data_IF_633358099020
#
_entry.id   IF_633358099020
#
_cell.length_a   1.000
_cell.length_b   1.000
_cell.length_c   1.000
_cell.angle_alpha   90.00
_cell.angle_beta   90.00
_cell.angle_gamma   90.00
#
_symmetry.space_group_name_H-M   'P 1'
#
loop_
_entity.id
_entity.type
_entity.pdbx_description
1 polymer ?
#
# COMPACT_ATOMS: atom_id res chain seq x y z
N UNK A 1 27.75 -6.87 22.08
CA UNK A 1 26.59 -6.57 21.98
C UNK A 1 25.76 -7.52 21.02
N UNK A 2 24.48 -7.58 21.07
CA UNK A 2 23.27 -8.41 20.16
C UNK A 2 23.73 -7.70 18.33
N UNK A 3 23.99 -8.41 17.22
CA UNK A 3 23.60 -7.33 15.91
C UNK A 3 22.76 -8.52 15.13
N UNK A 4 22.30 -8.14 14.00
CA UNK A 4 21.60 -8.48 13.02
C UNK A 4 21.93 -7.82 11.51
N UNK A 5 21.24 -8.76 10.37
CA UNK A 5 21.64 -8.33 9.24
C UNK A 5 20.40 -7.07 9.06
N UNK A 6 20.40 -5.97 7.89
CA UNK A 6 19.85 -5.01 7.56
C UNK A 6 20.07 -4.70 5.92
N UNK A 7 19.42 -4.45 4.95
CA UNK A 7 19.57 -3.93 4.43
C UNK A 7 19.79 -2.14 4.02
N UNK A 8 21.13 -1.57 4.13
CA UNK A 8 21.50 -0.32 4.46
C UNK A 8 20.99 0.30 2.99
N UNK A 9 20.59 1.12 2.80
CA UNK A 9 20.61 2.47 2.03
C UNK A 9 22.01 3.26 2.34
N UNK A 10 22.99 3.39 1.24
CA UNK A 10 24.23 4.18 1.84
C UNK A 10 24.25 5.62 1.47
N UNK A 11 23.53 5.66 0.39
CA UNK A 11 23.34 7.27 -0.22
C UNK A 11 22.20 7.13 -1.33
N UNK A 12 21.89 8.28 -1.80
CA UNK A 12 21.03 8.51 -2.56
C UNK A 12 21.17 7.81 -4.06
N UNK A 13 20.40 6.80 -4.72
CA UNK A 13 20.27 6.08 -6.02
C UNK A 13 21.05 4.85 -5.74
N UNK A 14 21.68 4.66 -4.76
CA UNK A 14 22.36 3.59 -4.58
C UNK A 14 21.79 2.22 -4.12
N UNK A 15 22.33 1.23 -4.63
CA UNK A 15 21.86 -0.29 -4.09
C UNK A 15 21.91 -0.26 -2.76
N UNK A 16 20.83 -1.07 -2.20
CA UNK A 16 21.14 -1.40 -0.92
C UNK A 16 21.88 -2.60 -0.59
N UNK A 17 22.85 -2.19 0.76
CA UNK A 17 24.29 -2.89 0.81
C UNK A 17 23.36 -3.42 2.55
N UNK A 18 23.55 -5.40 2.04
CA UNK A 18 23.62 -5.77 2.75
C UNK A 18 24.97 -6.21 4.38
N UNK A 19 24.68 -5.37 5.54
CA UNK A 19 25.61 -5.48 6.92
C UNK A 19 24.94 -5.74 8.09
N UNK A 20 25.87 -6.19 8.81
CA UNK A 20 25.14 -6.39 10.35
C UNK A 20 25.09 -4.70 10.80
N UNK A 21 24.15 -5.00 11.50
CA UNK A 21 24.14 -3.42 12.87
C UNK A 21 23.53 -4.34 13.95
N UNK A 22 23.86 -3.19 15.37
CA UNK A 22 23.45 -3.20 16.39
C UNK A 22 21.94 -3.58 16.57
N UNK A 23 21.83 -4.39 17.50
CA UNK A 23 20.64 -4.58 17.82
C UNK A 23 20.00 -3.46 19.03
N UNK A 24 19.33 -2.47 18.46
CA UNK A 24 18.82 -1.49 20.18
C UNK A 24 17.76 -2.28 20.48
N UNK A 25 17.81 -2.20 22.13
CA UNK A 25 16.34 -2.08 23.09
C UNK A 25 15.19 -1.60 22.73
N UNK A 26 14.21 -1.70 22.93
CA UNK A 26 12.96 -0.83 22.92
C UNK A 26 12.63 0.27 23.77
N UNK A 27 12.37 1.40 23.53
CA UNK A 27 12.05 2.64 23.89
C UNK A 27 10.73 2.03 24.90
N UNK A 28 10.49 2.82 25.74
CA UNK A 28 8.90 2.45 26.68
C UNK A 28 7.82 2.10 25.99
N UNK A 29 7.91 2.91 25.12
CA UNK A 29 6.40 3.13 23.69
C UNK A 29 6.75 1.57 22.94
N UNK A 30 7.74 1.21 22.52
CA UNK A 30 8.15 0.59 21.60
C UNK A 30 8.34 -0.98 21.77
N UNK A 31 7.91 -1.54 20.73
CA UNK A 31 7.98 -3.12 20.48
C UNK A 31 9.22 -3.19 19.58
N UNK A 32 10.62 -4.84 20.07
CA UNK A 32 11.41 -4.87 19.25
C UNK A 32 10.79 -6.28 18.96
N UNK A 33 11.00 -6.10 17.35
CA UNK A 33 10.26 -7.24 16.22
C UNK A 33 11.25 -8.10 15.62
N UNK A 34 11.29 -9.09 15.72
CA UNK A 34 11.83 -10.56 15.10
C UNK A 34 10.98 -10.55 13.42
N UNK A 35 11.56 -9.61 12.82
CA UNK A 35 11.43 -9.76 11.03
C UNK A 35 11.20 -10.77 10.27
N UNK A 36 9.98 -11.33 9.93
CA UNK A 36 9.61 -12.70 9.03
C UNK A 36 9.62 -12.97 7.92
N UNK A 37 9.03 -10.98 7.65
CA UNK A 37 8.21 -11.00 6.03
C UNK A 37 8.18 -9.63 6.31
N UNK A 38 8.77 -8.82 4.63
CA UNK A 38 8.53 -7.59 4.99
C UNK A 38 7.46 -7.20 3.40
N UNK A 39 6.71 -6.33 3.40
CA UNK A 39 5.95 -5.91 1.88
C UNK A 39 7.16 -5.00 1.11
N UNK A 40 7.00 -5.06 -0.46
CA UNK A 40 7.46 -3.64 -1.05
C UNK A 40 6.66 -2.84 -1.76
N UNK A 41 7.03 -1.06 -1.42
CA UNK A 41 5.67 -0.49 -2.25
C UNK A 41 6.65 -0.06 -2.84
N UNK A 42 5.71 0.99 -3.82
CA UNK A 42 6.13 1.84 -4.55
C UNK A 42 7.09 3.15 -4.01
N UNK A 43 6.14 3.98 -2.65
CA UNK A 43 7.54 4.86 -1.86
C UNK A 43 8.97 3.97 -1.47
N UNK A 44 9.21 2.83 -1.07
CA UNK A 44 10.74 1.88 -1.14
C UNK A 44 11.28 2.36 -2.37
N UNK A 45 10.80 2.21 -3.67
CA UNK A 45 12.22 2.36 -4.51
C UNK A 45 11.97 4.47 -5.19
N UNK A 46 11.19 4.74 -4.70
CA UNK A 46 11.34 6.14 -4.59
C UNK A 46 11.88 7.03 -3.39
N UNK A 47 11.95 6.80 -1.95
CA UNK A 47 12.87 6.34 -0.91
C UNK A 47 14.55 6.16 -1.97
N UNK A 48 14.83 5.25 -2.21
CA UNK A 48 15.83 4.81 -2.46
C UNK A 48 16.41 5.51 -3.83
N UNK A 49 15.78 5.62 -4.63
CA UNK A 49 16.05 6.25 -5.88
C UNK A 49 16.15 8.14 -5.64
N UNK A 50 15.01 8.43 -5.05
CA UNK A 50 15.20 10.15 -5.42
C UNK A 50 15.31 10.47 -3.67
N UNK A 51 15.45 10.24 -3.05
CA UNK A 51 14.95 10.10 -1.51
C UNK A 51 13.85 11.12 -0.87
N UNK A 52 12.94 10.27 -1.47
CA UNK A 52 11.55 10.51 -0.81
C UNK A 52 11.77 10.39 0.60
N UNK A 53 11.60 11.53 1.72
CA UNK A 53 11.28 11.51 2.74
C UNK A 53 12.83 11.12 3.75
N UNK A 54 13.82 11.35 2.84
CA UNK A 54 15.70 10.74 3.79
C UNK A 54 15.88 11.82 3.39
N UNK A 55 16.11 11.94 5.30
CA UNK A 55 17.20 13.36 5.82
C UNK A 55 18.71 13.28 5.80
N UNK A 56 18.74 11.92 5.89
CA UNK A 56 20.40 11.86 6.16
C UNK A 56 20.33 10.17 5.55
N UNK A 57 21.45 9.75 5.47
CA UNK A 57 22.73 8.17 5.21
C UNK A 57 23.58 8.35 5.60
N UNK A 58 23.80 7.05 6.35
CA UNK A 58 23.14 5.31 5.85
C UNK A 58 21.64 5.62 6.88
N UNK A 59 20.71 5.47 6.28
CA UNK A 59 20.07 4.62 6.40
C UNK A 59 18.97 3.73 6.27
N UNK A 60 17.83 2.45 6.88
CA UNK A 60 16.91 1.97 6.38
C UNK A 60 15.79 2.30 6.04
N UNK A 61 15.40 1.30 4.77
CA UNK A 61 14.39 1.87 4.19
C UNK A 61 12.92 0.54 4.55
N UNK A 62 11.84 1.08 4.06
CA UNK A 62 10.54 -0.10 4.18
C UNK A 62 9.51 0.21 5.00
N UNK A 63 8.45 0.19 4.96
CA UNK A 63 7.25 0.02 5.25
C UNK A 63 6.81 -0.90 6.33
N UNK A 64 6.85 -1.96 5.42
CA UNK A 64 5.61 -2.94 5.84
C UNK A 64 6.24 -4.17 6.78
N UNK A 65 6.44 -4.35 8.04
CA UNK A 65 6.66 -5.54 8.78
C UNK A 65 5.85 -6.47 8.80
N UNK A 66 6.15 -7.80 8.94
CA UNK A 66 5.49 -8.54 9.66
C UNK A 66 6.37 -9.79 10.46
N UNK A 67 5.72 -9.72 12.02
CA UNK A 67 7.04 -11.09 12.57
C UNK A 67 6.68 -11.12 14.22
N UNK A 68 7.48 -11.66 14.82
CA UNK A 68 7.43 -12.14 16.29
C UNK A 68 7.73 -10.85 17.31
N UNK A 69 7.29 -10.12 18.34
CA UNK A 69 7.58 -9.50 19.26
C UNK A 69 8.62 -10.35 20.29
N UNK A 70 9.88 -9.41 19.80
CA UNK A 70 10.73 -10.12 20.90
C UNK A 70 10.49 -9.32 22.33
N UNK A 71 10.67 -8.30 22.31
CA UNK A 71 10.89 -7.31 23.67
C UNK A 71 9.91 -6.37 23.32
N UNK A 72 9.17 -5.81 24.74
CA UNK A 72 8.32 -4.80 24.77
C UNK A 72 8.43 -3.72 26.07
N UNK A 73 8.69 -2.64 25.62
CA UNK A 73 8.64 -1.19 26.34
C UNK A 73 7.74 -0.94 27.71
N UNK A 74 8.09 -0.50 28.31
CA UNK A 74 7.84 -0.39 29.91
C UNK A 74 6.04 0.31 29.89
N UNK A 75 5.60 0.75 28.60
CA UNK A 75 4.28 1.38 28.29
C UNK A 75 3.77 0.40 27.80
N UNK A 76 4.17 -0.38 27.75
CA UNK A 76 3.25 -1.40 26.14
C UNK A 76 2.53 -2.28 27.11
N UNK A 77 1.11 -2.21 26.86
CA UNK A 77 0.53 -3.26 27.58
C UNK A 77 0.48 -4.93 27.64
N UNK A 78 0.95 -5.23 28.29
CA UNK A 78 0.98 -7.15 28.29
C UNK A 78 -0.06 -7.69 28.68
N UNK A 79 -1.12 -7.32 29.20
CA UNK A 79 -2.71 -8.04 29.72
C UNK A 79 -4.04 -7.50 29.34
N UNK A 80 -4.77 -8.22 28.85
CA UNK A 80 -6.07 -8.01 28.55
C UNK A 80 -6.87 -7.34 30.02
N UNK A 81 -7.20 -5.93 29.75
CA UNK A 81 -8.52 -5.28 30.37
C UNK A 81 -9.73 -5.76 30.20
N UNK A 82 -10.73 -5.29 31.03
CA UNK A 82 -12.33 -5.18 30.37
C UNK A 82 -11.95 -4.59 28.83
N UNK A 83 -11.49 -3.28 28.60
CA UNK A 83 -11.26 -2.52 27.79
C UNK A 83 -10.36 -3.55 26.59
N UNK A 84 -11.48 -3.74 25.41
CA UNK A 84 -11.24 -4.84 24.39
C UNK A 84 -10.11 -3.80 23.33
N UNK A 85 -10.22 -2.64 23.55
CA UNK A 85 -10.09 -1.71 22.22
C UNK A 85 -8.70 -1.35 22.04
N UNK A 86 -7.40 -1.37 23.12
CA UNK A 86 -6.45 -1.67 23.22
C UNK A 86 -5.73 -2.79 22.93
N UNK A 87 -4.46 -2.63 22.02
CA UNK A 87 -4.46 -4.01 21.73
C UNK A 87 -3.29 -4.58 22.52
N UNK A 88 -2.83 -5.53 23.07
CA UNK A 88 -1.94 -6.38 23.95
C UNK A 88 -0.89 -6.92 23.21
N UNK A 89 0.24 -6.65 23.90
CA UNK A 89 1.78 -7.34 23.17
C UNK A 89 2.52 -8.37 23.93
N UNK A 90 2.41 -9.44 23.92
CA UNK A 90 3.44 -9.98 24.91
C UNK A 90 4.84 -11.00 24.11
N UNK A 91 5.82 -10.15 25.06
CA UNK A 91 7.72 -10.65 23.96
C UNK A 91 7.45 -12.49 23.96
N UNK A 92 7.89 -12.83 22.78
CA UNK A 92 7.82 -14.24 22.32
C UNK A 92 6.43 -14.92 22.08
N UNK A 93 5.23 -14.06 22.04
CA UNK A 93 4.06 -15.06 21.98
C UNK A 93 3.54 -14.08 20.63
N UNK A 94 3.18 -12.84 21.15
CA UNK A 94 2.58 -11.97 19.68
C UNK A 94 3.09 -12.04 18.28
N UNK A 95 2.65 -12.42 17.53
CA UNK A 95 2.31 -12.27 16.06
C UNK A 95 1.91 -10.89 15.74
N UNK A 96 2.66 -10.36 14.79
CA UNK A 96 2.56 -8.88 14.04
C UNK A 96 2.64 -8.44 12.94
N UNK A 97 1.45 -7.58 12.41
CA UNK A 97 1.90 -6.72 10.98
C UNK A 97 2.04 -5.36 12.07
N UNK A 98 2.56 -4.72 11.35
CA UNK A 98 3.08 -3.56 11.63
C UNK A 98 3.62 -2.24 10.12
N UNK A 99 3.64 -1.06 10.63
CA UNK A 99 3.60 0.28 9.87
C UNK A 99 5.38 0.69 10.55
N UNK A 100 6.37 0.07 9.97
CA UNK A 100 7.77 0.93 10.31
C UNK A 100 7.45 2.49 10.22
N UNK A 101 8.33 2.72 11.60
CA UNK A 101 8.14 4.26 11.52
C UNK A 101 9.45 5.34 11.36
N UNK A 102 10.18 4.83 10.25
CA UNK A 102 11.39 5.53 9.54
C UNK A 102 11.26 6.86 9.26
N UNK A 103 10.05 6.93 8.69
CA UNK A 103 9.69 8.30 8.31
C UNK A 103 9.64 9.34 9.37
N UNK A 104 8.86 8.59 10.32
CA UNK A 104 8.63 9.45 11.31
C UNK A 104 9.61 9.92 12.64
N UNK A 105 10.54 8.95 12.40
CA UNK A 105 11.65 8.56 13.53
C UNK A 105 12.46 9.11 12.77
N UNK A 106 12.78 10.22 11.92
CA UNK A 106 13.98 11.48 11.21
C UNK A 106 14.81 10.14 10.07
N UNK A 107 14.40 9.56 9.74
CA UNK A 107 14.82 7.84 9.38
C UNK A 107 15.70 7.85 9.73
N UNK A 108 15.96 7.18 11.52
CA UNK A 108 16.66 6.65 12.00
C UNK A 108 16.97 4.95 11.65
N UNK A 109 17.65 4.24 11.56
CA UNK A 109 18.11 3.13 10.93
C UNK A 109 17.07 2.28 11.81
N UNK A 110 17.08 2.59 13.11
CA UNK A 110 16.51 1.30 13.57
C UNK A 110 15.09 1.32 13.57
N UNK A 111 14.43 1.66 12.50
CA UNK A 111 12.94 2.01 12.71
C UNK A 111 12.60 1.27 11.35
N UNK A 112 13.67 1.21 10.10
CA UNK A 112 12.94 0.64 8.70
C UNK A 112 12.65 -0.67 8.49
N UNK A 113 11.77 -0.79 7.83
CA UNK A 113 11.16 -2.56 7.68
C UNK A 113 12.43 -3.56 7.11
N UNK A 114 13.35 -2.85 6.52
CA UNK A 114 14.39 -3.62 5.50
C UNK A 114 15.66 -4.32 6.64
N UNK A 115 15.28 -5.18 7.83
CA UNK A 115 16.35 -5.61 8.71
C UNK A 115 16.06 -6.61 9.34
N UNK A 116 16.40 -7.83 9.46
CA UNK A 116 15.98 -8.79 10.66
C UNK A 116 14.94 -8.21 12.26
N UNK A 117 15.96 -6.96 12.66
CA UNK A 117 15.07 -6.76 13.89
C UNK A 117 14.79 -5.18 13.89
N UNK A 118 13.28 -5.10 13.91
CA UNK A 118 12.87 -3.56 14.35
C UNK A 118 12.22 -2.98 15.35
N UNK A 119 12.83 -1.95 15.58
CA UNK A 119 12.34 -1.41 16.45
C UNK A 119 10.75 -0.66 16.22
N UNK A 120 9.40 -0.77 16.07
CA UNK A 120 7.91 -0.21 16.30
C UNK A 120 7.12 0.38 17.06
N UNK A 121 6.53 1.85 16.83
CA UNK A 121 5.78 2.37 18.53
C UNK A 121 4.77 1.38 18.29
N UNK A 122 4.25 0.90 19.60
CA UNK A 122 3.29 -0.33 19.36
C UNK A 122 1.72 0.20 18.94
N UNK A 123 1.84 1.30 18.60
CA UNK A 123 0.69 1.93 18.38
C UNK A 123 0.35 1.68 16.35
N UNK A 124 1.70 1.76 15.79
CA UNK A 124 1.81 1.05 14.81
C UNK A 124 1.73 -0.08 14.51
N UNK A 125 1.70 -0.90 15.48
CA UNK A 125 1.32 -2.60 15.02
C UNK A 125 -0.20 -2.98 15.30
N UNK A 126 -0.68 -4.10 14.49
CA UNK A 126 -1.75 -4.70 14.76
C UNK A 126 -0.90 -6.42 15.02
N UNK A 127 -1.73 -6.73 16.40
CA UNK A 127 -1.75 -8.08 16.59
C UNK A 127 -2.60 -9.16 15.60
N UNK A 128 -1.43 -10.05 15.38
CA UNK A 128 -2.16 -10.86 14.26
C UNK A 128 -3.15 -11.90 14.85
N UNK A 129 -4.48 -12.34 14.36
CA UNK A 129 -5.17 -13.26 15.09
C UNK A 129 -4.63 -14.87 15.03
N UNK A 130 -5.50 -16.07 15.59
CA UNK A 130 -4.38 -17.11 16.06
C UNK A 130 -5.07 -17.95 14.35
N UNK A 131 -5.92 -17.26 13.52
CA UNK A 131 -6.14 -17.85 11.94
C UNK A 131 -5.66 -18.11 11.24
N UNK A 132 -4.39 -18.65 11.44
CA UNK A 132 -3.00 -18.97 10.21
C UNK A 132 -2.79 -18.30 8.88
N UNK A 133 -2.64 -16.73 9.74
CA UNK A 133 -2.24 -15.55 8.22
C UNK A 133 -0.89 -15.82 8.40
N UNK A 134 -0.27 -16.34 7.24
CA UNK A 134 0.91 -16.68 7.12
C UNK A 134 1.93 -14.79 7.78
N UNK A 135 3.39 -15.19 7.48
CA UNK A 135 3.49 -13.67 7.69
C UNK A 135 4.19 -13.20 6.44
N UNK A 136 4.23 -13.86 5.18
CA UNK A 136 4.10 -13.20 4.19
C UNK A 136 2.73 -12.17 3.49
N UNK A 137 1.25 -12.68 3.82
CA UNK A 137 0.10 -12.34 3.83
C UNK A 137 -0.05 -11.18 4.98
N UNK A 138 0.11 -11.10 6.36
CA UNK A 138 0.43 -10.37 6.96
C UNK A 138 0.94 -8.91 6.54
N UNK A 139 2.48 -9.30 6.14
CA UNK A 139 3.37 -8.30 5.45
C UNK A 139 2.76 -7.40 4.49
N UNK A 140 1.62 -7.77 3.69
CA UNK A 140 0.92 -7.02 2.82
C UNK A 140 -0.25 -5.60 3.55
N UNK A 141 -0.68 -5.61 4.52
CA UNK A 141 -1.50 -5.25 5.63
C UNK A 141 -1.38 -3.97 5.60
N UNK A 142 0.09 -3.73 6.41
CA UNK A 142 0.12 -2.18 6.95
C UNK A 142 -0.02 -1.00 6.37
N UNK A 143 0.10 -0.42 5.10
CA UNK A 143 0.62 -0.09 4.30
C UNK A 143 -1.32 0.19 3.33
N UNK A 144 -1.58 -1.10 3.00
CA UNK A 144 -2.86 -1.40 2.53
C UNK A 144 -3.76 -0.83 2.96
N UNK A 145 -3.85 -1.19 4.51
CA UNK A 145 -4.92 -0.50 5.53
C UNK A 145 -4.63 1.28 5.91
N UNK A 146 -3.31 1.75 6.35
CA UNK A 146 -3.21 3.00 6.20
C UNK A 146 -3.38 4.02 5.73
N UNK A 147 -3.21 3.67 4.91
CA UNK A 147 -3.45 5.27 3.23
C UNK A 147 -4.80 4.92 3.11
N UNK A 148 -5.42 4.07 2.54
CA UNK A 148 -7.29 4.57 2.56
C UNK A 148 -8.08 5.35 3.77
N UNK A 149 -7.16 5.13 5.09
CA UNK A 149 -7.94 4.89 6.06
C UNK A 149 -7.83 6.43 6.33
N UNK A 150 -6.42 6.73 6.28
CA UNK A 150 -6.13 8.36 6.46
C UNK A 150 -6.73 9.27 5.25
N UNK A 151 -6.86 8.52 3.33
CA UNK A 151 -7.39 8.91 2.98
C UNK A 151 -9.01 9.21 3.17
N UNK A 152 -9.42 8.75 4.19
CA UNK A 152 -10.89 8.92 4.72
C UNK A 152 -11.16 9.79 5.91
N UNK A 153 -10.02 9.31 6.84
CA UNK A 153 -9.45 10.77 7.91
C UNK A 153 -9.57 12.60 7.15
N UNK A 154 -8.90 12.43 5.75
CA UNK A 154 -8.28 13.89 5.24
C UNK A 154 -9.82 14.22 4.52
N UNK A 155 -10.70 13.20 4.28
CA UNK A 155 -12.06 13.18 3.17
C UNK A 155 -13.03 13.79 4.67
N UNK A 156 -12.80 13.43 6.26
CA UNK A 156 -13.97 14.03 7.32
C UNK A 156 -14.41 12.67 7.21
N UNK A 157 -14.60 11.69 6.92
CA UNK A 157 -15.40 10.20 6.74
C UNK A 157 -15.20 9.79 8.43
N UNK A 158 -16.16 9.85 8.84
CA UNK A 158 -16.55 9.40 10.02
C UNK A 158 -15.91 8.32 10.14
N UNK A 159 -15.13 7.95 11.16
CA UNK A 159 -14.52 6.51 11.92
C UNK A 159 -15.25 5.35 12.25
N UNK A 160 -15.67 4.47 11.91
CA UNK A 160 -16.49 3.20 11.10
C UNK A 160 -16.76 2.73 12.89
N UNK A 161 -15.93 2.67 14.23
CA UNK A 161 -16.40 2.49 15.42
C UNK A 161 -16.67 3.41 16.32
N UNK A 162 -17.06 5.03 15.76
CA UNK A 162 -17.33 5.92 16.55
C UNK A 162 -19.32 5.54 16.89
N UNK A 163 -19.49 5.36 18.03
CA UNK A 163 -20.84 5.02 18.64
C UNK A 163 -21.17 6.29 18.75
N UNK A 164 -20.73 7.56 18.57
CA UNK A 164 -21.71 8.88 18.58
C UNK A 164 -22.88 9.36 18.27
N UNK A 165 -23.81 9.32 18.79
CA UNK A 165 -25.57 9.18 17.71
C UNK A 165 -25.12 10.47 17.09
N UNK A 166 -25.15 10.47 15.87
CA UNK A 166 -24.89 11.70 15.27
C UNK A 166 -26.24 10.71 14.52
N UNK A 167 -26.44 12.26 13.52
CA UNK A 167 -27.56 12.27 12.77
C UNK A 167 -27.39 11.46 11.53
N UNK A 168 -28.50 10.86 11.26
CA UNK A 168 -28.36 9.70 9.99
C UNK A 168 -28.17 11.15 8.76
N UNK A 169 -27.14 10.89 8.16
CA UNK A 169 -27.30 11.86 6.93
C UNK A 169 -27.62 10.88 5.47
N UNK A 170 -28.05 11.55 4.53
CA UNK A 170 -28.84 11.50 3.31
C UNK A 170 -27.62 10.86 2.47
N UNK A 171 -27.49 9.24 2.20
CA UNK A 171 -27.03 8.75 1.43
C UNK A 171 -27.13 8.91 -0.30
N UNK A 172 -26.01 10.29 -0.36
CA UNK A 172 -26.40 11.13 -1.85
C UNK A 172 -25.32 11.25 -2.91
N UNK A 173 -23.92 10.66 -2.26
CA UNK A 173 -22.64 10.29 -2.70
C UNK A 173 -22.19 8.78 -3.10
N UNK A 174 -21.54 8.92 -4.13
CA UNK A 174 -20.65 7.76 -4.93
C UNK A 174 -19.47 8.48 -5.05
N UNK A 175 -18.94 7.38 -3.92
CA UNK A 175 -17.65 7.66 -3.34
C UNK A 175 -16.32 6.63 -4.55
N UNK A 176 -15.43 7.33 -5.57
CA UNK A 176 -15.15 7.00 -6.52
C UNK A 176 -13.35 6.40 -5.41
N UNK A 177 -12.99 5.12 -6.19
CA UNK A 177 -11.82 4.72 -5.87
C UNK A 177 -11.25 4.66 -7.37
N UNK A 178 -10.14 5.54 -7.68
CA UNK A 178 -9.58 5.26 -8.76
C UNK A 178 -7.90 4.07 -8.51
N UNK A 179 -7.83 3.46 -9.65
CA UNK A 179 -6.94 2.66 -9.09
C UNK A 179 -7.01 1.11 -8.65
N UNK A 180 -8.49 0.77 -8.04
CA UNK A 180 -8.81 -0.15 -7.51
C UNK A 180 -8.13 -1.55 -7.69
N UNK A 181 -7.74 -2.20 -8.22
CA UNK A 181 -7.04 -3.02 -8.16
C UNK A 181 -5.56 -2.86 -7.37
N UNK A 182 -4.78 -2.03 -7.53
CA UNK A 182 -3.46 -1.50 -6.55
C UNK A 182 -3.89 -2.46 -5.09
N UNK A 183 -3.01 -2.13 -4.23
CA UNK A 183 -2.52 -3.17 -2.77
C UNK A 183 -3.71 -2.10 -2.08
N UNK A 184 -3.12 -0.91 -1.78
CA UNK A 184 -4.17 0.67 -1.43
C UNK A 184 -5.54 0.63 -1.30
N UNK A 185 -5.46 0.16 -3.06
CA UNK A 185 -7.07 0.60 -3.71
C UNK A 185 -8.39 -1.02 -2.97
N UNK A 186 -7.48 -1.94 -3.05
CA UNK A 186 -8.17 -3.02 -2.49
C UNK A 186 -8.97 -2.81 -1.24
N UNK A 187 -8.08 -2.93 -0.75
CA UNK A 187 -8.22 -2.00 0.91
C UNK A 187 -9.34 -0.73 0.32
N UNK A 188 -9.15 -0.07 -0.18
CA UNK A 188 -9.88 0.78 0.06
C UNK A 188 -11.26 0.80 -0.65
N UNK A 189 -11.56 -0.04 -1.74
CA UNK A 189 -12.54 -0.24 -2.11
C UNK A 189 -13.69 -1.23 -0.71
N UNK A 190 -13.01 -2.03 0.14
CA UNK A 190 -13.68 -2.77 0.84
C UNK A 190 -13.96 -1.68 2.24
N UNK A 191 -12.73 -0.74 2.46
CA UNK A 191 -13.52 0.12 3.50
C UNK A 191 -14.34 1.15 3.39
N UNK A 192 -14.50 1.67 1.68
CA UNK A 192 -15.67 2.21 1.20
C UNK A 192 -16.73 1.67 0.98
N UNK A 193 -17.00 0.09 0.90
CA UNK A 193 -18.15 -0.48 0.89
C UNK A 193 -18.25 -0.61 2.70
N UNK A 194 -18.12 -0.36 3.75
CA UNK A 194 -17.99 -0.21 5.07
C UNK A 194 -18.39 1.06 5.09
N UNK A 195 -18.22 1.99 4.62
CA UNK A 195 -18.78 3.51 4.78
C UNK A 195 -19.86 3.68 4.05
N UNK A 196 -20.30 2.56 3.65
CA UNK A 196 -22.24 2.83 2.60
C UNK A 196 -22.97 2.52 4.36
N UNK A 197 -22.59 1.80 5.35
CA UNK A 197 -23.19 1.12 6.23
C UNK A 197 -22.92 1.99 7.17
N UNK A 198 -22.67 2.73 7.34
CA UNK A 198 -22.43 4.19 8.75
C UNK A 198 -23.19 5.27 8.37
N UNK A 199 -24.12 5.47 9.38
CA UNK A 199 -25.57 6.38 9.22
C UNK A 199 -24.88 7.56 8.69
N UNK A 200 -24.02 7.98 9.00
CA UNK A 200 -23.53 9.33 9.08
C UNK A 200 -22.53 9.56 7.92
N UNK A 201 -21.96 8.48 7.67
CA UNK A 201 -21.40 8.25 6.27
C UNK A 201 -22.54 9.38 4.87
N UNK A 202 -22.24 10.14 3.99
CA UNK A 202 -22.75 10.26 2.63
C UNK A 202 -22.69 9.06 2.07
N UNK A 203 -21.84 8.20 1.83
CA UNK A 203 -21.77 7.31 0.79
C UNK A 203 -23.22 6.42 0.75
N UNK A 204 -23.53 6.41 -0.52
CA UNK A 204 -24.37 5.58 -0.69
C UNK A 204 -24.03 4.32 -2.14
N UNK A 205 -23.09 4.77 -2.69
CA UNK A 205 -22.54 3.69 -4.02
C UNK A 205 -20.68 3.97 -3.55
N UNK A 206 -20.07 2.74 -3.61
CA UNK A 206 -18.55 2.57 -4.47
C UNK A 206 -18.31 2.25 -6.05
N UNK A 207 -17.71 3.56 -6.21
CA UNK A 207 -17.33 3.77 -7.92
C UNK A 207 -16.22 3.22 -7.85
N UNK A 208 -15.98 2.40 -8.82
CA UNK A 208 -14.23 2.30 -8.46
C UNK A 208 -13.37 1.93 -10.39
N UNK A 209 -12.41 2.41 -10.62
CA UNK A 209 -11.46 2.12 -11.35
C UNK A 209 -10.73 0.93 -11.62
N UNK A 210 -10.37 0.11 -12.59
CA UNK A 210 -9.66 -0.85 -12.97
C UNK A 210 -9.08 -1.46 -14.49
N UNK A 211 -8.45 -2.06 -14.32
CA UNK A 211 -8.35 -2.20 -15.71
C UNK A 211 -9.09 -3.88 -16.09
N UNK A 212 -9.91 -4.05 -17.32
CA UNK A 212 -11.14 -5.03 -17.46
C UNK A 212 -10.85 -6.06 -16.75
N UNK A 213 -9.71 -6.96 -17.02
CA UNK A 213 -8.92 -8.20 -16.33
C UNK A 213 -9.53 -8.58 -14.66
N UNK A 214 -9.43 -7.50 -14.38
CA UNK A 214 -9.86 -7.33 -12.49
C UNK A 214 -11.33 -6.73 -12.41
N UNK A 215 -11.79 -6.44 -13.19
CA UNK A 215 -13.34 -5.66 -13.20
C UNK A 215 -14.06 -7.23 -11.92
N UNK A 216 -13.76 -8.17 -11.95
CA UNK A 216 -14.86 -9.35 -11.73
C UNK A 216 -14.35 -9.39 -9.91
N UNK A 217 -12.96 -9.09 -9.66
CA UNK A 217 -12.16 -9.14 -8.94
C UNK A 217 -12.39 -8.12 -7.90
N UNK A 218 -13.05 -6.55 -8.53
CA UNK A 218 -12.79 -5.69 -7.88
C UNK A 218 -14.73 -5.35 -7.56
N UNK A 219 -15.20 -5.74 -8.13
CA UNK A 219 -16.90 -6.26 -7.74
C UNK A 219 -16.61 -7.09 -6.39
N UNK A 220 -16.35 -7.82 -6.45
CA UNK A 220 -16.34 -9.09 -5.48
C UNK A 220 -15.53 -8.07 -3.72
N UNK A 221 -15.18 -7.20 -3.99
CA UNK A 221 -14.51 -6.99 -2.83
C UNK A 221 -15.36 -5.35 -2.42
N UNK A 222 -16.86 -5.13 -2.83
CA UNK A 222 -17.92 -4.21 -2.75
C UNK A 222 -18.08 -3.33 -3.33
N UNK A 223 -17.26 -2.96 -5.02
CA UNK A 223 -17.88 -1.84 -5.58
C UNK A 223 -19.02 -2.28 -6.31
N UNK A 224 -20.18 -1.60 -6.26
CA UNK A 224 -21.04 -1.28 -6.92
C UNK A 224 -21.33 -0.97 -8.55
N UNK A 225 -20.20 0.03 -8.68
CA UNK A 225 -19.97 0.15 -10.53
C UNK A 225 -18.39 0.13 -10.66
N UNK A 226 -17.87 -0.83 -11.95
CA UNK A 226 -16.64 -0.97 -11.75
C UNK A 226 -16.21 -0.15 -13.57
N UNK A 227 -15.12 0.95 -13.56
CA UNK A 227 -15.07 1.12 -14.94
C UNK A 227 -13.95 0.96 -15.30
N UNK A 228 -13.42 1.03 -16.68
CA UNK A 228 -12.08 0.25 -17.21
C UNK A 228 -11.63 2.10 -17.65
N UNK A 229 -10.14 2.42 -16.72
CA UNK A 229 -9.65 2.97 -16.88
C UNK A 229 -8.65 3.21 -18.23
N UNK A 230 -8.69 2.51 -19.11
CA UNK A 230 -8.02 2.24 -20.22
C UNK A 230 -9.14 3.11 -21.47
N UNK A 231 -10.61 2.87 -21.02
CA UNK A 231 -11.15 3.72 -22.03
C UNK A 231 -11.08 5.34 -22.14
N UNK A 232 -11.14 5.76 -23.15
CA UNK A 232 -10.91 6.88 -23.45
C UNK A 232 -11.98 8.14 -22.93
N UNK A 233 -13.13 7.41 -22.95
CA UNK A 233 -14.75 8.02 -22.56
C UNK A 233 -14.81 7.79 -21.26
N UNK A 234 -13.64 7.02 -20.04
CA UNK A 234 -13.91 6.64 -18.67
C UNK A 234 -15.05 7.81 -17.81
N UNK A 235 -14.51 8.91 -18.02
CA UNK A 235 -14.45 10.09 -16.81
C UNK A 235 -16.25 10.74 -17.37
N UNK A 236 -16.79 10.50 -19.00
CA UNK A 236 -18.10 10.58 -19.39
C UNK A 236 -18.87 9.61 -18.46
N UNK A 237 -18.38 8.39 -19.07
CA UNK A 237 -18.82 7.02 -18.39
C UNK A 237 -18.81 7.09 -16.87
N UNK A 238 -18.27 7.47 -15.54
CA UNK A 238 -18.50 7.73 -14.68
C UNK A 238 -19.44 8.93 -14.22
N UNK A 239 -19.50 9.92 -14.53
CA UNK A 239 -20.63 10.74 -15.09
C UNK A 239 -21.93 10.97 -15.00
N UNK A 240 -21.80 9.86 -16.07
CA UNK A 240 -23.39 9.64 -16.79
C UNK A 240 -24.05 8.72 -15.48
N UNK A 241 -22.93 7.59 -15.20
CA UNK A 241 -23.33 6.86 -14.14
C UNK A 241 -24.22 7.34 -13.12
N UNK A 242 -23.20 8.31 -12.23
CA UNK A 242 -23.48 9.07 -11.21
C UNK A 242 -25.04 10.00 -11.69
N UNK A 243 -24.92 10.61 -12.59
CA UNK A 243 -26.68 11.31 -12.79
C UNK A 243 -27.53 9.59 -13.04
N UNK A 244 -27.58 8.70 -13.24
CA UNK A 244 -28.37 7.91 -13.67
C UNK A 244 -28.65 7.04 -12.67
N UNK A 245 -27.48 7.08 -11.44
CA UNK A 245 -28.31 6.84 -10.06
C UNK A 245 -28.67 7.49 -9.17
N UNK A 246 -28.77 8.83 -9.59
CA UNK A 246 -29.19 10.22 -8.90
C UNK A 246 -28.12 10.86 -7.55
N UNK A 247 -26.77 10.18 -7.94
CA UNK A 247 -25.87 10.57 -6.81
C UNK A 247 -24.99 11.57 -7.61
N UNK A 248 -23.69 11.96 -6.14
CA UNK A 248 -23.06 12.97 -7.09
C UNK A 248 -21.55 12.74 -6.47
N UNK A 249 -20.44 12.82 -7.28
CA UNK A 249 -19.02 12.59 -6.87
C UNK A 249 -18.33 13.82 -5.87
N UNK A 250 -18.44 13.82 -5.12
CA UNK A 250 -17.70 14.80 -4.07
C UNK A 250 -16.44 14.18 -3.57
N UNK A 251 -16.19 12.48 -3.81
CA UNK A 251 -14.65 12.53 -3.16
C UNK A 251 -14.46 11.21 -3.89
N UNK A 252 -13.00 11.30 -4.13
CA UNK A 252 -12.29 10.27 -5.02
C UNK A 252 -11.25 9.87 -3.70
N UNK A 253 -10.93 8.96 -3.73
CA UNK A 253 -9.22 8.54 -3.58
C UNK A 253 -8.36 7.11 -4.62
N UNK A 254 -7.66 8.39 -4.74
CA UNK A 254 -6.71 7.91 -6.11
C UNK A 254 -5.39 7.10 -5.34
N UNK A 255 -6.02 5.87 -5.39
CA UNK A 255 -4.36 5.05 -5.27
C UNK A 255 -3.81 5.38 -6.02
N UNK A 256 -3.73 5.04 -7.15
CA UNK A 256 -2.88 5.19 -8.86
C UNK A 256 -3.70 5.77 -9.85
N UNK A 257 -2.84 5.94 -10.84
CA UNK A 257 -3.60 6.68 -12.16
C UNK A 257 -3.38 7.81 -12.38
N UNK A 258 -3.87 8.38 -12.80
CA UNK A 258 -4.16 9.64 -13.77
C UNK A 258 -5.07 10.83 -13.04
N UNK A 259 -4.50 11.99 -12.11
CA UNK A 259 -4.87 12.66 -11.06
C UNK A 259 -5.93 13.71 -11.66
N UNK A 260 -5.42 13.80 -13.27
CA UNK A 260 -6.73 15.14 -14.19
C UNK A 260 -8.05 14.05 -14.24
N UNK A 261 -8.11 13.02 -14.77
CA UNK A 261 -9.14 11.95 -14.69
C UNK A 261 -10.19 12.29 -13.41
N UNK A 262 -9.71 12.20 -12.64
CA UNK A 262 -10.24 11.93 -11.16
C UNK A 262 -11.02 13.26 -11.02
N UNK A 263 -9.87 14.46 -11.25
CA UNK A 263 -10.36 16.10 -11.22
C UNK A 263 -11.45 16.61 -12.06
N UNK A 264 -11.53 15.79 -13.62
CA UNK A 264 -12.45 16.14 -14.56
C UNK A 264 -13.80 15.54 -14.26
N UNK A 265 -13.80 14.25 -12.92
CA UNK A 265 -14.93 13.29 -12.50
C UNK A 265 -15.64 14.01 -11.71
N UNK A 266 -15.10 14.86 -10.64
CA UNK A 266 -15.34 15.71 -9.59
C UNK A 266 -15.92 16.97 -9.82
N UNK A 267 -15.01 17.49 -10.81
CA UNK A 267 -15.54 19.17 -10.87
C UNK A 267 -16.85 18.96 -11.78
N UNK A 268 -17.11 17.77 -12.41
CA UNK A 268 -18.55 18.21 -13.44
C UNK A 268 -20.17 17.55 -12.20
N UNK A 269 -19.22 17.91 -11.14
CA UNK A 269 -20.72 17.89 -10.11
C UNK A 269 -19.97 19.16 -9.36
N UNK A 270 -18.99 20.19 -9.43
CA UNK A 270 -18.91 21.63 -8.62
C UNK A 270 -19.58 22.59 -9.82
N UNK A 271 -20.74 23.37 -8.69
CA UNK A 271 -21.36 24.59 -9.45
C UNK A 271 -22.86 24.48 -10.29
N UNK A 272 -23.74 24.97 -10.31
CA UNK A 272 -24.70 25.12 -11.10
C UNK A 272 -25.41 23.66 -11.36
N UNK A 273 -26.47 22.97 -10.52
CA UNK A 273 -27.15 22.11 -10.94
C UNK A 273 -28.07 22.25 -9.68
N UNK A 274 -29.55 21.06 -9.52
CA UNK A 274 -30.29 20.85 -8.71
C UNK A 274 -29.25 20.66 -7.10
N UNK A 275 -28.10 20.04 -7.31
CA UNK A 275 -27.15 20.01 -6.15
C UNK A 275 -25.92 20.82 -6.30
N UNK A 276 -25.92 21.72 -6.10
CA UNK A 276 -25.06 22.91 -6.74
C UNK A 276 -24.73 23.58 -5.17
N UNK A 277 -25.41 23.05 -4.04
CA UNK A 277 -24.83 23.29 -2.10
C UNK A 277 -24.00 23.23 -2.07
N UNK A 278 -23.30 22.62 -2.58
CA UNK A 278 -21.63 22.24 -2.10
C UNK A 278 -20.18 23.21 -3.11
N UNK A 279 -19.52 23.49 -2.39
CA UNK A 279 -18.51 24.09 -2.67
C UNK A 279 -17.51 24.11 -2.64
N UNK A 280 -17.06 22.65 -2.31
CA UNK A 280 -15.45 21.74 -2.29
C UNK A 280 -15.75 19.98 -2.32
N UNK A 281 -15.12 19.86 -3.59
CA UNK A 281 -14.70 18.07 -3.74
C UNK A 281 -13.44 18.10 -3.57
N UNK A 282 -13.38 16.65 -3.05
CA UNK A 282 -11.96 16.49 -2.40
C UNK A 282 -11.39 14.91 -3.17
N UNK A 283 -10.11 15.16 -3.70
CA UNK A 283 -9.30 13.97 -3.92
C UNK A 283 -8.27 13.67 -3.21
N UNK A 284 -8.45 12.78 -2.86
CA UNK A 284 -6.83 11.73 -1.41
C UNK A 284 -6.03 11.16 -2.24
N UNK A 285 -5.02 11.80 -2.57
CA UNK A 285 -3.91 10.71 -3.51
C UNK A 285 -2.95 10.37 -2.97
N UNK A 286 -2.85 8.62 -2.75
CA UNK A 286 -1.85 7.73 -2.37
C UNK A 286 -0.51 8.48 -3.14
N UNK A 287 -0.23 8.89 -4.59
CA UNK A 287 0.60 8.55 -5.67
C UNK A 287 1.47 10.45 -4.87
N UNK A 288 2.47 10.90 -4.66
CA UNK A 288 3.26 11.79 -4.84
C UNK A 288 2.75 12.77 -5.63
N UNK A 289 2.27 14.00 -4.85
CA UNK A 289 1.65 15.14 -6.25
C UNK A 289 2.70 15.64 -7.02
N UNK A 290 2.66 15.69 -8.48
CA UNK A 290 3.56 16.77 -9.06
C UNK A 290 4.08 18.10 -8.18
N UNK A 291 5.09 18.41 -8.69
CA UNK A 291 5.17 20.15 -8.57
C UNK A 291 4.60 21.01 -8.80
N UNK A 292 3.81 20.70 -9.98
CA UNK A 292 2.92 21.48 -10.37
C UNK A 292 1.33 20.96 -10.60
N UNK A 293 0.86 20.62 -9.52
CA UNK A 293 -0.55 20.37 -9.81
C UNK A 293 -1.45 21.44 -10.17
N UNK A 294 -2.20 20.74 -11.50
CA UNK A 294 -3.39 21.69 -11.74
C UNK A 294 -4.43 22.06 -10.93
N UNK A 295 -4.55 23.49 -10.50
CA UNK A 295 -5.58 23.08 -10.11
C UNK A 295 -7.00 23.69 -10.39
N UNK A 296 -8.06 22.82 -10.24
CA UNK A 296 -9.39 22.73 -10.54
C UNK A 296 -10.32 23.58 -9.55
N UNK A 297 -10.74 24.55 -9.90
CA UNK A 297 -11.89 25.29 -9.40
C UNK A 297 -12.82 23.96 -8.65
N UNK A 298 -12.92 24.37 -7.30
CA UNK A 298 -13.75 23.34 -6.42
C UNK A 298 -13.31 21.99 -6.21
N UNK A 299 -12.09 21.59 -6.59
CA UNK A 299 -11.87 20.49 -6.51
C UNK A 299 -10.56 20.38 -5.09
N UNK A 300 -10.11 20.01 -4.31
CA UNK A 300 -9.19 20.17 -3.24
C UNK A 300 -8.55 18.69 -3.88
N UNK A 301 -7.28 19.02 -4.15
CA UNK A 301 -6.11 17.64 -4.03
C UNK A 301 -4.91 17.44 -2.57
N UNK A 302 -4.91 16.42 -1.89
CA UNK A 302 -4.18 16.70 -1.04
C UNK A 302 -3.24 15.13 -1.13
N UNK A 303 -2.52 15.55 -0.71
CA UNK A 303 -1.43 13.97 -0.56
C UNK A 303 -1.96 12.87 0.55
N UNK A 304 -1.85 11.86 0.66
CA UNK A 304 -1.99 11.09 1.99
C UNK A 304 -1.07 11.21 2.75
N UNK A 305 -1.27 11.58 4.16
CA UNK A 305 0.00 11.56 4.95
C UNK A 305 -0.18 11.39 6.19
N UNK A 306 -0.13 10.84 7.16
CA UNK A 306 0.12 10.78 8.27
C UNK A 306 0.38 12.37 9.15
N UNK A 307 0.09 12.83 10.46
CA UNK A 307 0.14 13.89 10.95
C UNK A 307 1.80 13.63 11.38
N UNK A 308 2.77 14.29 10.28
CA UNK A 308 4.14 14.62 10.23
C UNK A 308 4.93 15.42 11.27
N UNK A 309 4.14 16.65 11.43
CA UNK A 309 4.57 17.36 12.64
C UNK A 309 4.18 16.80 14.07
N UNK A 310 3.00 16.39 14.18
CA UNK A 310 1.86 16.32 15.19
C UNK A 310 2.36 14.72 15.75
N UNK A 311 3.25 14.68 16.78
CA UNK A 311 3.63 12.74 16.91
C UNK A 311 2.41 12.12 17.92
N UNK A 312 1.45 12.99 18.76
CA UNK A 312 0.48 12.89 19.42
C UNK A 312 -0.91 12.51 18.97
N UNK A 313 -0.88 13.00 17.46
CA UNK A 313 -1.74 12.68 16.17
C UNK A 313 -1.50 11.88 15.35
N UNK A 314 -0.54 11.64 14.78
CA UNK A 314 0.25 10.97 14.36
C UNK A 314 -0.09 9.10 14.99
N UNK A 315 0.16 9.08 16.11
CA UNK A 315 0.41 7.90 17.06
C UNK A 315 -1.17 7.66 17.40
N UNK A 316 -2.56 8.88 17.78
CA UNK A 316 -3.68 8.58 17.73
C UNK A 316 -4.26 8.02 16.37
N UNK A 317 -3.59 8.51 15.48
CA UNK A 317 -3.75 8.01 13.64
C UNK A 317 -3.81 6.41 13.78
N UNK A 318 -2.56 5.64 13.73
CA UNK A 318 -2.40 4.67 13.70
C UNK A 318 -2.85 3.58 14.66
N UNK A 319 -2.91 4.19 15.78
CA UNK A 319 -3.46 3.07 17.10
C UNK A 319 -5.56 3.07 16.06
N UNK A 320 -5.51 4.16 15.94
CA UNK A 320 -6.19 4.12 15.24
C UNK A 320 -6.74 3.17 14.15
N UNK A 321 -6.04 3.21 12.76
CA UNK A 321 -6.01 2.43 12.07
C UNK A 321 -5.35 0.88 12.16
N UNK A 322 -4.38 0.50 12.64
CA UNK A 322 -4.16 -0.67 12.81
C UNK A 322 -4.43 -1.66 14.73
N UNK A 323 -4.10 -0.79 15.91
CA UNK A 323 -4.87 -1.45 16.64
C UNK A 323 -6.77 -1.68 16.98
N UNK A 324 -7.43 -0.75 16.32
CA UNK A 324 -8.81 -0.87 15.94
C UNK A 324 -9.36 -1.26 15.28
N UNK A 325 -8.93 -0.73 13.84
CA UNK A 325 -9.93 -0.65 12.62
C UNK A 325 -9.21 -2.08 12.15
N UNK A 326 -7.75 -2.63 11.67
CA UNK A 326 -7.18 -3.39 10.95
C UNK A 326 -7.66 -4.86 12.00
N UNK A 327 -7.40 -4.26 13.25
CA UNK A 327 -7.37 -5.66 14.70
C UNK A 327 -8.61 -6.31 14.57
N UNK A 328 -9.79 -5.45 14.46
CA UNK A 328 -11.47 -5.69 14.03
C UNK A 328 -11.59 -6.52 13.03
N UNK A 329 -11.24 -6.28 11.94
CA UNK A 329 -11.56 -6.88 10.81
C UNK A 329 -10.83 -7.79 10.46
N UNK A 330 -10.03 -8.02 11.20
CA UNK A 330 -8.69 -9.00 10.89
C UNK A 330 -9.58 -10.27 11.41
N UNK A 331 -10.31 -9.77 12.87
CA UNK A 331 -10.69 -10.93 13.78
C UNK A 331 -12.27 -11.30 13.03
N UNK A 332 -12.80 -10.49 12.50
CA UNK A 332 -14.16 -10.54 11.62
C UNK A 332 -14.29 -11.30 10.06
N UNK A 333 -12.63 -11.68 9.70
CA UNK A 333 -12.19 -12.47 8.59
C UNK A 333 -13.10 -11.63 7.07
N UNK A 334 -12.97 -9.68 7.51
CA UNK A 334 -13.90 -9.07 6.75
C UNK A 334 -12.71 -9.03 5.81
N UNK A 335 -11.40 -8.43 6.48
CA UNK A 335 -10.08 -7.89 5.40
C UNK A 335 -9.16 -9.35 5.06
N UNK A 336 -10.47 -9.93 4.02
CA UNK A 336 -9.84 -10.52 3.58
C UNK A 336 -10.33 -11.63 2.20
N UNK A 337 -9.44 -10.71 1.11
CA UNK A 337 -8.90 -11.13 -0.18
C UNK A 337 -7.95 -11.30 -0.51
N UNK A 338 -7.42 -12.73 0.03
CA UNK A 338 -5.86 -13.58 -0.42
C UNK A 338 -6.64 -14.72 -0.37
N UNK A 339 -7.25 -15.25 -0.21
CA UNK A 339 -7.81 -16.53 -0.12
C UNK A 339 -9.91 -16.32 -0.67
N UNK A 340 -10.18 -17.00 -1.57
CA UNK A 340 -11.52 -17.28 -1.64
C UNK A 340 -12.36 -17.85 -0.61
N UNK A 341 -12.93 -16.99 0.22
CA UNK A 341 -14.37 -17.44 1.16
C UNK A 341 -14.97 -15.90 1.77
N UNK A 342 -15.62 -15.01 0.65
CA UNK A 342 -16.77 -14.63 0.92
C UNK A 342 -17.67 -14.92 0.94
N UNK A 343 -18.61 -15.67 1.49
CA UNK A 343 -19.97 -15.80 1.15
C UNK A 343 -20.44 -16.14 2.11
N UNK A 344 -21.15 -14.97 3.09
CA UNK A 344 -22.01 -14.90 4.36
C UNK A 344 -22.55 -13.76 4.39
N UNK A 345 -22.85 -12.57 3.17
CA UNK A 345 -23.58 -11.40 4.10
C UNK A 345 -24.45 -10.93 2.47
N UNK A 346 -24.84 -11.61 2.03
CA UNK A 346 -25.30 -10.81 0.41
C UNK A 346 -27.15 -11.52 1.09
N UNK A 347 -27.59 -12.55 1.86
CA UNK A 347 -28.46 -13.22 1.68
C UNK A 347 -29.82 -12.52 2.53
N UNK A 348 -29.10 -11.16 3.76
CA UNK A 348 -30.22 -11.36 4.84
C UNK A 348 -30.71 -9.70 4.65
N UNK A 349 -30.29 -8.74 3.87
CA UNK A 349 -31.02 -7.57 3.49
C UNK A 349 -31.22 -6.93 2.05
N UNK A 350 -32.34 -7.58 1.73
CA UNK A 350 -33.32 -7.16 0.66
C UNK A 350 -34.44 -6.65 1.26
N UNK A 351 -34.42 -5.39 1.31
CA UNK A 351 -36.28 -4.92 1.33
C UNK A 351 -36.96 -5.54 0.40
N UNK A 352 -38.70 -6.40 1.06
CA UNK A 352 -38.99 -6.50 0.21
C UNK A 352 -40.27 -5.59 -0.50
N UNK A 353 -39.44 -5.41 -1.81
CA UNK A 353 -40.86 -5.10 -2.81
C UNK A 353 -41.36 -6.24 -3.41
N UNK A 354 -42.48 -5.62 -3.02
CA UNK A 354 -43.67 -6.23 -3.66
C UNK A 354 -44.04 -5.93 -5.32
N UNK A 355 -43.58 -6.15 -6.15
CA UNK A 355 -44.21 -6.06 -7.41
C UNK A 355 -44.33 -7.09 -8.35
N UNK A 356 -45.64 -7.40 -8.99
CA UNK A 356 -46.39 -8.87 -9.47
C UNK A 356 -45.37 -8.72 -10.26
N UNK A 357 -45.23 -9.94 -11.18
CA UNK A 357 -44.50 -10.28 -12.10
C UNK A 357 -45.18 -10.84 -13.44
N UNK A 358 -45.36 -10.36 -14.50
CA UNK A 358 -45.95 -11.17 -15.35
C UNK A 358 -44.25 -11.79 -16.48
N UNK A 359 -45.33 -13.26 -16.66
CA UNK A 359 -44.13 -14.24 -17.49
C UNK A 359 -43.10 -13.41 -19.00
N UNK A 360 -42.08 -13.93 -18.50
CA UNK A 360 -41.66 -13.45 -20.14
C UNK A 360 -41.47 -14.82 -20.93
N UNK A 361 -42.21 -14.34 -22.46
CA UNK A 361 -42.28 -14.99 -23.51
C UNK A 361 -40.78 -15.20 -24.17
N UNK A 362 -40.40 -16.16 -24.44
CA UNK A 362 -39.46 -16.36 -25.75
C UNK A 362 -39.64 -16.47 -26.74
N UNK A 363 -38.60 -15.23 -27.10
CA UNK A 363 -38.77 -14.85 -28.76
C UNK A 363 -37.30 -15.05 -29.69
N UNK A 364 -37.02 -16.19 -30.45
CA UNK A 364 -35.94 -16.29 -31.05
C UNK A 364 -35.94 -15.24 -32.29
N UNK A 365 -35.25 -14.97 -33.11
CA UNK A 365 -34.24 -15.17 -34.25
C UNK A 365 -33.56 -13.94 -34.64
N UNK A 366 -32.64 -14.15 -35.64
CA UNK A 366 -31.49 -14.22 -35.58
C UNK A 366 -30.32 -13.17 -36.34
N UNK A 367 -28.82 -13.21 -36.44
CA UNK A 367 -27.84 -13.11 -37.73
C UNK A 367 -28.57 -11.87 -38.86
N UNK A 368 -27.58 -11.09 -38.79
CA UNK A 368 -26.45 -10.94 -40.06
C UNK A 368 -25.66 -9.31 -40.24
N UNK A 369 -24.45 -9.35 -39.70
CA UNK A 369 -23.25 -9.14 -40.86
C UNK A 369 -23.46 -7.69 -42.11
N UNK A 370 -22.39 -7.32 -42.21
CA UNK A 370 -21.91 -6.71 -43.19
C UNK A 370 -20.74 -5.52 -42.40
N UNK A 371 -19.49 -5.75 -43.11
CA UNK A 371 -18.57 -5.66 -44.44
C UNK A 371 -19.15 -3.66 -44.76
N UNK A 372 -18.16 -3.17 -45.10
CA UNK A 372 -16.57 -3.45 -45.81
C UNK A 372 -15.59 -1.72 -45.91
N UNK A 373 -14.29 -1.69 -46.02
CA UNK A 373 -13.67 -0.80 -47.07
C UNK A 373 -13.41 0.32 -46.10
N UNK A 374 -11.71 0.83 -46.44
CA UNK A 374 -11.03 0.76 -47.20
C UNK A 374 -10.39 2.17 -47.28
N UNK A 375 -9.08 2.41 -47.84
CA UNK A 375 -8.20 3.66 -48.21
C UNK A 375 -7.56 4.46 -47.03
N UNK A 376 -6.29 4.68 -46.56
CA UNK A 376 -4.96 4.59 -46.72
C UNK A 376 -4.87 5.90 -48.04
N UNK A 377 -3.52 6.51 -48.02
CA UNK A 377 -3.19 7.44 -47.97
C UNK A 377 -2.87 8.89 -47.01
N UNK A 378 -1.88 9.75 -46.38
CA UNK A 378 -0.70 9.88 -47.33
C UNK A 378 0.56 9.98 -46.51
N UNK A 379 1.68 9.87 -47.52
CA UNK A 379 3.11 10.43 -46.94
C UNK A 379 3.60 11.65 -47.04
N UNK A 380 4.69 12.13 -46.69
CA UNK A 380 5.39 12.93 -46.73
C UNK A 380 5.60 14.09 -46.17
N UNK A 381 7.05 14.50 -45.45
CA UNK A 381 8.24 15.67 -45.39
C UNK A 381 7.95 16.51 -44.71
N UNK A 382 8.96 17.56 -44.45
CA UNK A 382 9.16 18.72 -43.60
C UNK A 382 10.24 17.93 -42.25
N UNK A 383 11.03 18.22 -41.83
CA UNK A 383 12.16 19.28 -42.35
C UNK A 383 12.66 20.34 -40.92
N UNK A 384 13.88 20.28 -40.92
CA UNK A 384 14.40 21.66 -40.21
C UNK A 384 14.45 21.36 -38.43
N UNK A 385 15.39 21.90 -37.92
CA UNK A 385 16.50 22.03 -37.69
C UNK A 385 17.29 22.28 -36.78
N UNK A 386 18.51 21.93 -36.53
CA UNK A 386 19.41 22.07 -35.61
C UNK A 386 19.53 23.71 -35.37
N UNK A 387 20.11 24.48 -34.46
CA UNK A 387 21.03 25.61 -33.97
C UNK A 387 20.79 25.37 -32.78
N UNK A 388 21.88 25.35 -31.97
CA UNK A 388 22.65 26.68 -31.28
C UNK A 388 21.90 27.62 -30.47
N UNK A 389 22.62 27.34 -28.95
CA UNK A 389 23.70 27.56 -28.13
C UNK A 389 23.90 29.39 -28.20
N UNK A 390 23.59 29.45 -27.05
CA UNK A 390 23.37 31.19 -25.96
C UNK A 390 22.97 31.48 -24.77
N UNK A 391 24.96 30.97 -24.36
CA UNK A 391 25.26 31.83 -22.74
C UNK A 391 24.61 31.38 -21.75
N UNK A 392 24.88 30.68 -20.28
CA UNK A 392 25.40 31.02 -19.14
C UNK A 392 25.43 32.57 -18.66
N UNK A 393 24.78 32.19 -17.33
CA UNK A 393 25.71 32.82 -16.45
C UNK A 393 25.05 32.83 -14.95
N UNK A 394 26.36 31.92 -13.91
CA UNK A 394 26.01 32.60 -12.68
C UNK A 394 26.15 31.44 -11.58
N UNK A 395 26.32 30.25 -11.19
CA UNK A 395 26.27 30.49 -9.74
C UNK A 395 27.85 29.17 -9.86
N UNK A 396 28.94 29.53 -9.14
CA UNK A 396 30.27 28.79 -8.65
C UNK A 396 29.82 27.32 -7.84
N UNK A 397 29.62 26.41 -8.08
CA UNK A 397 30.42 25.25 -6.72
C UNK A 397 31.25 25.07 -6.55
N UNK A 398 31.83 25.04 -5.28
CA UNK A 398 32.91 24.39 -4.44
C UNK A 398 33.09 22.81 -4.74
N UNK A 399 34.34 22.21 -5.04
CA UNK A 399 34.64 21.34 -5.06
C UNK A 399 34.73 20.74 -3.68
N UNK A 400 34.49 19.09 -3.50
CA UNK A 400 34.59 18.49 -1.92
C UNK A 400 36.73 18.65 -2.12
N UNK A 401 37.08 18.59 -1.45
CA UNK A 401 38.64 18.00 -1.30
C UNK A 401 38.78 16.60 -0.45
N UNK A 402 39.67 15.57 -0.50
CA UNK A 402 39.48 14.50 -0.34
C UNK A 402 40.33 14.08 0.84
N UNK A 403 40.05 12.80 1.52
CA UNK A 403 40.67 12.40 2.61
C UNK A 403 40.55 11.35 2.73
N UNK A 404 40.89 10.41 1.84
CA UNK A 404 41.89 9.17 1.75
C UNK A 404 43.44 8.80 2.61
N UNK A 405 43.52 8.21 3.90
CA UNK A 405 44.56 7.71 3.98
C UNK A 405 44.23 7.13 5.74
N UNK A 406 44.70 5.68 5.67
CA UNK A 406 45.72 4.87 6.38
C UNK A 406 45.16 3.68 7.70
N UNK A 407 45.22 2.59 6.98
CA UNK A 407 45.50 1.39 7.47
C UNK A 407 46.44 0.67 6.92
N UNK A 408 47.59 0.26 7.69
CA UNK A 408 48.37 -0.54 8.25
C UNK A 408 48.93 -0.57 9.38
N UNK A 409 49.51 -2.39 9.59
CA UNK A 409 50.37 -2.45 9.96
C UNK A 409 50.35 -3.01 11.62
N UNK A 410 49.30 -3.97 12.01
CA UNK A 410 50.50 -5.17 12.54
C UNK A 410 50.78 -5.70 13.75
N UNK A 411 51.28 -6.72 14.34
CA UNK A 411 51.22 -8.31 14.23
C UNK A 411 50.13 -9.19 15.30
N UNK A 412 50.10 -10.04 14.90
CA UNK A 412 49.76 -11.43 16.45
C UNK A 412 50.63 -11.94 16.62
N UNK A 413 50.64 -12.43 18.15
CA UNK A 413 51.12 -13.62 18.42
C UNK A 413 50.29 -13.99 19.94
N UNK A 414 50.12 -15.19 19.95
CA UNK A 414 50.39 -15.66 21.53
C UNK A 414 49.49 -16.91 21.96
N UNK A 415 49.58 -18.07 21.65
CA UNK A 415 49.14 -19.53 21.99
C UNK A 415 49.02 -20.05 23.37
N UNK A 416 48.05 -20.75 24.00
CA UNK A 416 48.09 -21.51 24.73
C UNK A 416 47.32 -20.99 25.66
N UNK A 417 46.34 -21.92 26.43
CA UNK A 417 45.89 -23.23 26.35
C UNK A 417 44.93 -24.34 27.61
N UNK A 418 44.00 -24.54 26.66
CA UNK A 418 43.02 -25.76 27.56
C UNK A 418 42.33 -25.26 28.89
N UNK A 419 40.84 -25.67 29.16
CA UNK A 419 40.20 -26.06 30.60
C UNK A 419 38.61 -26.44 29.85
N UNK A 420 38.14 -27.29 29.74
CA UNK A 420 37.37 -27.25 29.53
C UNK A 420 35.55 -26.70 28.66
N UNK A 421 35.13 -27.51 27.81
CA UNK A 421 33.78 -27.76 27.39
C UNK A 421 32.85 -26.88 25.99
N UNK A 422 32.84 -28.49 25.59
CA UNK A 422 31.48 -28.53 24.58
C UNK A 422 32.16 -27.82 22.90
N UNK A 423 32.35 -28.27 22.22
CA UNK A 423 32.98 -28.14 20.58
C UNK A 423 31.76 -27.42 19.80
N UNK A 424 31.67 -26.21 19.49
CA UNK A 424 31.00 -25.88 18.60
C UNK A 424 32.06 -24.58 18.04
N UNK A 425 32.50 -24.81 17.08
CA UNK A 425 33.03 -23.73 15.67
C UNK A 425 33.55 -24.83 14.40
N UNK A 426 32.68 -24.33 13.34
CA UNK A 426 32.72 -24.62 11.77
C UNK A 426 33.12 -26.25 10.98
N UNK A 427 32.05 -26.04 10.09
CA UNK A 427 32.89 -26.12 8.86
C UNK A 427 32.24 -24.92 8.15
N UNK A 428 33.72 -23.60 6.75
CA UNK A 428 32.69 -23.70 6.27
C UNK A 428 31.84 -24.42 5.27
N UNK A 429 30.61 -24.42 5.11
CA UNK A 429 29.41 -24.81 4.14
C UNK A 429 29.79 -24.03 2.38
N UNK A 430 30.57 -24.53 1.66
CA UNK A 430 30.45 -24.40 0.19
C UNK A 430 29.37 -23.95 0.18
N UNK A 431 28.78 -23.13 -1.00
CA UNK A 431 27.86 -22.00 -1.27
C UNK A 431 27.19 -23.25 -2.62
N UNK A 432 27.59 -24.21 -2.72
CA UNK A 432 27.64 -25.32 -3.92
C UNK A 432 26.31 -26.28 -2.98
N UNK A 433 27.53 -26.99 -1.59
CA UNK A 433 26.64 -27.84 -0.78
C UNK A 433 25.35 -27.53 0.00
N UNK A 434 25.71 -26.02 0.30
CA UNK A 434 24.10 -24.91 0.71
C UNK A 434 23.15 -25.13 -0.11
N UNK A 435 23.52 -25.29 -1.08
CA UNK A 435 22.45 -25.37 -2.37
C UNK A 435 22.11 -26.67 -2.44
N UNK A 436 22.92 -27.68 -2.25
CA UNK A 436 22.76 -28.85 -2.09
C UNK A 436 21.67 -29.26 -1.06
N UNK A 437 21.91 -29.09 0.05
CA UNK A 437 21.25 -29.23 0.89
C UNK A 437 20.13 -28.71 0.99
N UNK A 438 19.49 -27.21 0.74
CA UNK A 438 18.29 -26.81 0.28
C UNK A 438 17.54 -27.78 -0.90
N UNK A 439 18.32 -28.92 -1.71
CA UNK A 439 17.56 -29.57 -2.26
C UNK A 439 16.47 -30.51 -1.65
N UNK A 440 17.10 -31.21 -0.68
CA UNK A 440 17.06 -32.33 0.17
C UNK A 440 15.84 -32.07 1.13
N UNK A 441 15.31 -30.99 1.51
CA UNK A 441 14.01 -30.64 2.19
C UNK A 441 13.10 -30.66 1.65
N UNK A 442 11.81 -32.02 2.58
CA UNK A 442 11.01 -32.27 2.02
C UNK A 442 9.67 -31.16 2.26
N UNK A 443 9.10 -31.02 1.17
CA UNK A 443 8.05 -30.07 0.58
C UNK A 443 6.65 -30.12 1.99
N UNK A 444 6.30 -28.90 1.96
CA UNK A 444 4.72 -28.90 2.23
C UNK A 444 4.76 -27.41 1.48
N UNK A 445 3.12 -27.58 0.91
CA UNK A 445 2.41 -26.50 0.39
C UNK A 445 3.43 -25.89 -0.87
N UNK A 446 4.08 -26.48 -2.03
CA UNK A 446 3.74 -26.27 -2.90
C UNK A 446 3.80 -25.45 -3.89
N UNK A 447 4.81 -24.34 -3.50
CA UNK A 447 6.43 -23.77 -4.04
C UNK A 447 7.48 -23.79 -3.62
N UNK A 448 8.60 -24.09 -5.02
CA UNK A 448 9.83 -24.42 -4.57
C UNK A 448 10.61 -23.17 -5.16
N UNK A 449 11.38 -22.68 -4.44
CA UNK A 449 12.27 -21.13 -4.80
C UNK A 449 13.46 -21.69 -5.98
N UNK A 450 12.94 -22.67 -6.70
CA UNK A 450 13.67 -22.67 -7.58
C UNK A 450 12.21 -22.46 -8.90
N UNK A 451 11.25 -23.09 -8.32
CA UNK A 451 10.05 -22.43 -9.33
C UNK A 451 10.52 -21.18 -9.85
N UNK A 452 10.62 -20.05 -8.62
CA UNK A 452 10.88 -18.36 -9.08
C UNK A 452 12.05 -18.13 -9.63
N UNK A 453 13.22 -19.28 -9.80
CA UNK A 453 14.30 -18.38 -10.42
C UNK A 453 14.42 -19.08 -11.77
N UNK A 454 13.70 -20.19 -12.02
CA UNK A 454 13.81 -20.75 -13.53
C UNK A 454 12.81 -20.13 -14.34
N UNK A 455 11.41 -19.29 -13.62
CA UNK A 455 10.49 -18.35 -14.35
C UNK A 455 11.10 -17.62 -14.95
N UNK A 456 12.17 -16.82 -14.20
CA UNK A 456 12.68 -15.84 -14.05
C UNK A 456 13.76 -15.53 -15.51
N UNK A 457 14.33 -16.79 -15.84
CA UNK A 457 15.31 -17.49 -16.61
C UNK A 457 14.76 -17.40 -18.02
N UNK A 458 13.22 -18.27 -17.86
CA UNK A 458 12.65 -18.54 -19.31
C UNK A 458 11.63 -17.46 -19.91
N UNK A 459 11.47 -16.33 -19.38
CA UNK A 459 10.87 -15.26 -19.98
C UNK A 459 9.19 -15.69 -19.73
N UNK A 460 8.83 -16.42 -18.63
CA UNK A 460 7.69 -17.20 -18.33
C UNK A 460 7.28 -16.55 -16.86
N UNK A 461 6.74 -15.10 -17.19
CA UNK A 461 5.66 -14.55 -16.21
C UNK A 461 4.37 -13.75 -16.98
N UNK A 462 3.59 -14.71 -17.22
CA UNK A 462 2.16 -14.33 -17.34
C UNK A 462 1.70 -15.43 -16.83
N UNK A 463 0.79 -14.78 -15.43
CA UNK A 463 -0.14 -15.89 -14.81
C UNK A 463 0.64 -16.58 -13.64
N UNK A 464 0.83 -15.07 -12.78
CA UNK A 464 0.64 -15.40 -11.11
C UNK A 464 -0.13 -14.03 -10.76
N UNK A 465 0.26 -12.97 -11.60
CA UNK A 465 -0.28 -10.85 -10.83
C UNK A 465 -0.60 -10.43 -12.01
N UNK A 466 -1.97 -9.89 -12.07
CA UNK A 466 -2.31 -8.78 -13.45
C UNK A 466 -2.29 -7.70 -13.03
N UNK A 467 -1.07 -7.48 -13.00
CA UNK A 467 -0.47 -6.17 -13.06
C UNK A 467 0.91 -5.80 -13.70
N UNK A 468 1.03 -5.74 -15.02
CA UNK A 468 1.86 -5.79 -16.29
C UNK A 468 1.59 -4.38 -16.29
N UNK A 469 2.75 -3.82 -15.98
CA UNK A 469 2.92 -1.63 -16.29
C UNK A 469 3.73 -1.63 -17.91
N UNK A 470 3.45 -0.95 -18.68
CA UNK A 470 3.90 -0.46 -20.14
C UNK A 470 5.82 -0.34 -19.61
N UNK A 471 6.52 -0.52 -19.79
CA UNK A 471 7.56 -0.15 -19.95
C UNK A 471 7.39 1.38 -20.81
N UNK A 472 7.70 2.24 -20.39
CA UNK A 472 8.32 3.87 -20.97
C UNK A 472 9.91 3.72 -21.57
N UNK A 473 9.57 3.25 -23.01
CA UNK A 473 10.66 3.37 -23.91
C UNK A 473 11.47 4.92 -23.56
N UNK A 474 12.57 4.77 -23.02
CA UNK A 474 13.27 6.31 -23.26
C UNK A 474 13.55 6.25 -24.69
N UNK A 475 13.08 7.19 -25.58
CA UNK A 475 14.19 7.31 -26.88
C UNK A 475 15.03 8.57 -26.72
#
# INVERSE_FOLDING_TARGET
MATHLAAVATGKGQPLVVQNRRTHKPGPDELLVQVKAVGLNPADYIMRDQGLFIRSYPTILGFDVSGLVLEVGDNVRQRTTPDKTTPVFQAGITRIAAYAAAVFRSCDPDYGAFQERCLVPWQHAVPLPANDLSWVQAATLPVAAAVPLNAWDVMGFPRLESTQQTERKEQSEALLIWGASSSVGTLGVQSAALQKLHPSSPTAAVYATCGVANKGYVSSLGADRVFDYNDAGVVDEIVAAAKEDGLVLRHCFLALGQLSACQAVLHAFVGNGPAAGVSKAKISSAPPLPQHVTEVEGVETVMVTPAMADEANRLTQFEYWMGTWLKEKLAEEYVVALTARARKFRTELSPRVTSQKPKPQLLLLPFSSLGSNRLQQDIATGGMSTMNGGDIDGVKLKQPQEAVASINNVPSTGEMSNGAGGDFDRPTEDPAQALQALRKYPQKDGISVHALMDAEKQGGLVELFPCAWPRQSVS
#
